data_IF_129975227618
#
_entry.id   IF_129975227618
#
_cell.length_a   1.000
_cell.length_b   1.000
_cell.length_c   1.000
_cell.angle_alpha   90.00
_cell.angle_beta   90.00
_cell.angle_gamma   90.00
#
_symmetry.space_group_name_H-M   'P 1'
#
loop_
_entity.id
_entity.type
_entity.pdbx_description
1 polymer ?
#
# COMPACT_ATOMS: atom_id res chain seq x y z
N UNK A 1 2.66 -2.36 12.08
CA UNK A 1 1.09 -2.72 11.57
C UNK A 1 0.07 -1.29 12.94
N UNK A 2 0.38 -0.98 13.49
CA UNK A 2 0.00 -0.34 14.62
C UNK A 2 0.55 1.29 14.11
N UNK A 3 1.70 0.94 13.93
CA UNK A 3 2.44 2.96 13.68
C UNK A 3 1.83 3.17 12.49
N UNK A 4 1.56 2.23 10.99
CA UNK A 4 0.52 2.43 10.17
C UNK A 4 -0.48 3.35 10.37
N UNK A 5 -1.16 2.02 11.38
CA UNK A 5 -2.59 2.87 11.31
C UNK A 5 -2.72 3.62 11.80
N UNK A 6 -2.08 4.72 13.04
CA UNK A 6 -1.81 6.24 13.40
C UNK A 6 -1.32 7.00 12.42
N UNK A 7 -0.59 7.29 11.39
CA UNK A 7 -0.02 7.66 10.50
C UNK A 7 -1.40 7.81 9.27
N UNK A 8 -2.13 6.10 8.99
CA UNK A 8 -3.07 7.06 7.76
C UNK A 8 -3.93 7.31 8.47
N UNK A 9 -4.38 7.58 9.69
CA UNK A 9 -5.71 8.28 10.61
C UNK A 9 -5.49 9.29 10.41
N UNK A 10 -3.97 9.51 11.08
CA UNK A 10 -3.39 11.31 11.01
C UNK A 10 -4.05 11.90 9.88
N UNK A 11 -4.06 11.58 8.42
CA UNK A 11 -3.88 11.97 7.12
C UNK A 11 -5.61 12.13 6.65
N UNK A 12 -6.24 10.86 7.74
CA UNK A 12 -7.39 10.97 6.53
C UNK A 12 -8.02 11.58 7.89
N UNK A 13 -7.71 12.12 9.03
CA UNK A 13 -8.48 13.42 10.22
C UNK A 13 -8.43 14.55 9.24
N UNK A 14 -6.88 15.14 8.81
CA UNK A 14 -6.55 16.33 7.90
C UNK A 14 -7.96 16.41 6.84
N UNK A 15 -7.49 15.71 5.71
CA UNK A 15 -8.14 15.87 4.94
C UNK A 15 -9.66 15.97 4.96
N UNK A 16 -9.83 15.82 6.55
CA UNK A 16 -11.74 15.77 6.96
C UNK A 16 -11.65 17.36 7.58
N UNK A 17 -10.73 17.68 8.02
CA UNK A 17 -10.61 19.14 9.25
C UNK A 17 -10.19 20.24 8.17
N UNK A 18 -9.50 20.19 7.37
CA UNK A 18 -9.05 20.93 6.71
C UNK A 18 -9.92 22.53 6.22
N UNK A 19 -11.19 22.04 5.99
CA UNK A 19 -12.29 22.83 5.38
C UNK A 19 -12.73 23.88 6.79
N UNK A 20 -11.86 23.33 7.78
CA UNK A 20 -12.55 24.62 8.95
C UNK A 20 -11.81 25.53 8.97
N UNK A 21 -10.49 25.77 8.25
CA UNK A 21 -9.21 26.83 8.66
C UNK A 21 -9.95 27.79 7.49
N UNK A 22 -10.02 27.19 6.06
CA UNK A 22 -9.85 27.77 4.60
C UNK A 22 -11.33 28.57 4.32
N UNK A 23 -12.32 28.55 4.86
CA UNK A 23 -13.62 28.96 4.46
C UNK A 23 -13.62 30.27 5.22
N UNK A 24 -12.53 30.79 6.22
CA UNK A 24 -12.76 31.78 6.85
C UNK A 24 -11.37 32.98 5.46
N UNK A 25 -10.84 32.77 5.24
CA UNK A 25 -9.45 33.56 4.10
C UNK A 25 -10.00 33.53 2.35
N UNK A 26 -10.90 33.13 1.77
CA UNK A 26 -11.17 32.93 0.69
C UNK A 26 -12.21 32.57 0.34
N UNK A 27 -13.37 33.43 0.02
CA UNK A 27 -14.61 32.45 -0.40
C UNK A 27 -14.89 32.34 -1.48
N UNK A 28 -13.80 31.47 -2.43
CA UNK A 28 -13.57 30.47 -3.83
C UNK A 28 -14.61 29.81 -3.49
N UNK A 29 -15.71 29.38 -4.37
CA UNK A 29 -16.71 28.36 -4.28
C UNK A 29 -16.15 26.81 -4.42
N UNK A 30 -15.00 26.70 -3.58
CA UNK A 30 -14.91 25.39 -4.29
C UNK A 30 -15.33 24.51 -3.25
N UNK A 31 -16.11 23.66 -3.40
CA UNK A 31 -17.12 22.66 -2.57
C UNK A 31 -16.37 21.69 -2.79
N UNK A 32 -15.43 21.30 -3.16
CA UNK A 32 -14.82 20.06 -3.19
C UNK A 32 -13.98 19.35 -2.16
N UNK A 33 -14.06 19.75 -0.88
CA UNK A 33 -13.65 19.47 0.28
C UNK A 33 -12.27 19.10 -0.07
N UNK A 34 -11.21 18.08 0.68
CA UNK A 34 -10.34 17.97 0.40
C UNK A 34 -9.45 17.69 -0.73
N UNK A 35 -7.91 18.38 -1.00
CA UNK A 35 -7.61 18.50 -1.90
C UNK A 35 -7.08 16.67 -2.96
N UNK A 36 -6.91 17.11 -4.16
CA UNK A 36 -6.56 15.81 -4.86
C UNK A 36 -5.41 15.15 -4.49
N UNK A 37 -4.69 16.11 -4.03
CA UNK A 37 -2.86 15.85 -3.29
C UNK A 37 -3.05 14.84 -1.75
N UNK A 38 -3.92 15.53 -1.26
CA UNK A 38 -4.27 15.61 0.07
C UNK A 38 -5.30 14.44 0.01
N UNK A 39 -5.90 13.54 -0.65
CA UNK A 39 -6.67 12.07 -0.78
C UNK A 39 -5.45 11.55 -1.18
N UNK A 40 -4.63 11.86 -2.19
CA UNK A 40 -3.17 10.77 -2.88
C UNK A 40 -2.05 10.66 -1.50
N UNK A 41 -2.20 11.45 -0.72
CA UNK A 41 -1.28 11.43 0.13
C UNK A 41 -1.71 10.60 1.34
N UNK A 42 -3.02 10.37 1.43
CA UNK A 42 -3.96 9.11 2.33
C UNK A 42 -3.60 7.87 1.72
N UNK A 43 -3.85 7.67 0.60
CA UNK A 43 -3.68 6.56 -0.38
C UNK A 43 -2.05 6.00 -0.01
N UNK A 44 -0.99 6.90 -0.35
CA UNK A 44 0.40 6.57 -0.28
C UNK A 44 0.83 5.80 1.08
N UNK A 45 -0.02 6.71 2.60
CA UNK A 45 0.19 6.39 3.53
C UNK A 45 -0.32 4.68 3.86
N UNK A 46 -1.44 4.32 3.13
CA UNK A 46 -1.90 3.01 3.23
C UNK A 46 -1.12 2.36 2.59
N UNK A 47 -0.60 2.32 1.58
CA UNK A 47 0.18 1.28 0.28
C UNK A 47 1.33 1.70 0.26
N UNK A 48 2.33 2.30 0.96
CA UNK A 48 3.71 2.76 0.85
C UNK A 48 4.61 1.16 1.23
N UNK A 49 5.53 0.99 0.20
CA UNK A 49 5.75 -0.23 0.45
C UNK A 49 4.89 -1.40 -0.15
N UNK A 50 3.85 -1.11 -0.94
CA UNK A 50 3.04 -2.28 -1.89
C UNK A 50 3.55 -1.79 -3.15
N UNK A 51 3.27 -0.72 -3.53
CA UNK A 51 3.51 0.46 -4.54
C UNK A 51 4.48 0.94 -5.01
N UNK A 52 5.09 1.14 -5.95
CA UNK A 52 6.20 1.68 -6.87
C UNK A 52 5.64 2.03 -7.92
N UNK A 53 5.91 3.87 -8.48
CA UNK A 53 6.06 4.36 -9.41
C UNK A 53 7.08 4.69 -10.07
N UNK A 54 7.53 4.03 -11.17
CA UNK A 54 9.19 4.38 -11.55
C UNK A 54 9.64 4.88 -12.90
N UNK A 55 8.72 5.12 -13.46
CA UNK A 55 8.33 6.16 -14.50
C UNK A 55 7.26 7.29 -14.36
N UNK A 56 7.42 8.35 -13.28
CA UNK A 56 6.48 9.25 -13.85
C UNK A 56 5.43 9.40 -15.22
N UNK A 57 6.36 9.94 -16.47
CA UNK A 57 5.92 10.40 -17.75
C UNK A 57 5.27 8.91 -18.31
N UNK A 58 5.41 7.93 -18.09
CA UNK A 58 5.06 7.23 -18.56
C UNK A 58 3.76 6.07 -17.73
N UNK A 59 4.05 6.54 -16.54
CA UNK A 59 3.54 6.17 -15.45
C UNK A 59 3.53 4.46 -15.92
N UNK A 60 4.83 4.15 -15.43
CA UNK A 60 5.18 2.27 -14.71
C UNK A 60 5.24 2.62 -13.53
N UNK A 61 4.12 1.77 -13.15
CA UNK A 61 3.70 0.96 -12.11
C UNK A 61 4.34 -0.44 -11.73
N UNK A 62 4.78 -0.54 -10.46
CA UNK A 62 5.09 -2.32 -10.07
C UNK A 62 4.76 -2.14 -8.30
N UNK A 63 3.93 -3.76 -8.01
CA UNK A 63 2.90 -4.28 -7.30
C UNK A 63 4.17 -5.04 -6.34
N UNK A 64 4.35 -4.67 -5.21
CA UNK A 64 4.96 -6.14 -4.55
C UNK A 64 3.83 -7.02 -3.90
N UNK A 65 4.06 -8.40 -4.31
CA UNK A 65 2.87 -9.57 -4.15
C UNK A 65 3.57 -10.65 -4.33
N UNK A 66 3.70 -11.62 -3.15
CA UNK A 66 3.99 -13.04 -3.48
C UNK A 66 5.62 -12.81 -3.60
N UNK A 67 6.16 -12.02 -2.62
CA UNK A 67 7.49 -12.58 -2.09
C UNK A 67 8.37 -11.51 -3.39
N UNK A 68 7.98 -10.77 -4.36
CA UNK A 68 8.48 -9.95 -5.43
C UNK A 68 7.23 -8.79 -6.28
N UNK A 69 8.44 -8.12 -6.93
CA UNK A 69 7.59 -7.40 -7.41
C UNK A 69 7.21 -7.20 -8.54
N UNK A 70 6.04 -6.85 -9.04
CA UNK A 70 5.29 -7.48 -10.27
C UNK A 70 4.94 -5.63 -10.92
N UNK A 71 5.26 -5.58 -12.12
CA UNK A 71 5.08 -4.90 -12.86
C UNK A 71 3.47 -4.76 -13.63
N UNK A 72 2.81 -3.57 -13.35
CA UNK A 72 1.20 -3.42 -13.20
C UNK A 72 0.98 -2.44 -14.57
N UNK A 73 -0.12 -2.75 -15.44
CA UNK A 73 -0.51 -2.13 -16.07
C UNK A 73 -0.58 -0.32 -15.92
N UNK A 74 -0.60 0.69 -16.49
CA UNK A 74 -0.98 1.92 -15.77
C UNK A 74 -1.61 2.34 -14.59
N UNK A 75 -0.87 1.58 -13.56
CA UNK A 75 -1.94 1.51 -11.98
C UNK A 75 -3.14 1.00 -12.11
N UNK A 76 -3.71 0.27 -12.83
CA UNK A 76 -4.66 -0.27 -12.68
C UNK A 76 -5.23 -0.82 -11.55
N UNK A 77 -4.37 -1.41 -10.78
CA UNK A 77 -4.88 -2.16 -9.28
C UNK A 77 -4.67 -0.92 -8.35
N UNK A 78 -3.91 0.02 -8.06
CA UNK A 78 -4.08 0.82 -7.26
C UNK A 78 -5.72 1.95 -7.85
N UNK A 79 -5.63 1.88 -8.75
CA UNK A 79 -7.10 2.96 -8.98
C UNK A 79 -7.92 2.34 -8.80
N UNK A 80 -8.37 1.03 -8.74
CA UNK A 80 -9.29 0.01 -8.42
C UNK A 80 -9.26 0.34 -6.98
N UNK A 81 -8.30 0.66 -5.99
CA UNK A 81 -8.45 0.56 -4.61
C UNK A 81 -8.86 1.87 -4.05
N UNK A 82 -8.38 3.30 -4.96
CA UNK A 82 -8.87 4.07 -4.41
C UNK A 82 -10.89 4.16 -4.56
N UNK A 83 -11.54 3.39 -5.39
CA UNK A 83 -12.70 3.48 -5.37
C UNK A 83 -13.02 2.48 -4.21
N UNK A 84 -12.64 1.67 -3.73
CA UNK A 84 -13.13 0.59 -3.10
C UNK A 84 -12.12 0.53 -1.74
N UNK A 85 -10.98 0.36 -1.51
CA UNK A 85 -10.22 0.58 -0.27
C UNK A 85 -10.06 1.53 0.26
N UNK A 86 -9.85 2.59 -0.44
CA UNK A 86 -9.66 3.95 -0.13
C UNK A 86 -11.42 4.21 0.53
N UNK A 87 -12.37 4.13 -0.25
CA UNK A 87 -13.86 4.65 -0.34
C UNK A 87 -14.12 4.12 1.38
N UNK A 88 -13.90 2.66 1.43
CA UNK A 88 -14.30 2.21 2.45
C UNK A 88 -13.47 2.72 3.82
N UNK A 89 -12.11 3.19 3.86
CA UNK A 89 -11.71 3.78 5.38
C UNK A 89 -12.33 5.09 5.30
N UNK A 90 -12.99 5.89 4.14
CA UNK A 90 -13.78 7.22 4.19
C UNK A 90 -15.09 6.84 4.95
N UNK A 91 -15.65 5.82 4.62
CA UNK A 91 -16.89 5.28 5.04
C UNK A 91 -17.02 4.92 6.02
N UNK A 92 -15.87 4.22 6.89
CA UNK A 92 -15.94 3.77 8.07
C UNK A 92 -15.50 4.53 9.01
N UNK A 93 -14.75 6.00 9.00
CA UNK A 93 -14.77 7.38 9.88
C UNK A 93 -15.41 7.92 9.55
N UNK A 94 -17.00 8.01 8.59
CA UNK A 94 -18.05 9.10 8.52
C UNK A 94 -19.06 8.09 9.84
N UNK A 95 -18.79 6.67 9.57
CA UNK A 95 -19.62 6.07 10.85
C UNK A 95 -19.12 6.20 12.37
N UNK A 96 -17.34 6.44 12.63
CA UNK A 96 -17.06 6.24 13.96
C UNK A 96 -17.61 7.98 14.15
N UNK A 97 -17.24 9.11 13.37
CA UNK A 97 -17.54 10.08 13.72
C UNK A 97 -19.52 10.50 14.29
N UNK A 98 -20.06 9.30 13.27
CA UNK A 98 -21.53 9.67 13.55
C UNK A 98 -22.01 8.80 14.89
N UNK A 99 -21.63 7.76 15.30
CA UNK A 99 -21.39 6.92 16.39
C UNK A 99 -20.86 7.68 17.99
N UNK A 100 -19.61 8.32 17.74
CA UNK A 100 -19.27 9.65 18.65
C UNK A 100 -20.82 10.91 18.53
N UNK A 101 -20.91 11.15 17.71
CA UNK A 101 -21.66 12.47 17.89
C UNK A 101 -23.36 11.82 18.79
N UNK A 102 -23.68 10.89 18.25
CA UNK A 102 -25.00 10.03 18.96
C UNK A 102 -24.46 9.96 20.37
N UNK A 103 -23.35 9.56 20.89
CA UNK A 103 -22.56 9.41 22.47
C UNK A 103 -22.73 10.82 22.59
N UNK A 104 -22.56 12.24 22.33
CA UNK A 104 -22.29 13.37 23.42
C UNK A 104 -23.95 13.82 23.63
N UNK A 105 -23.98 14.28 24.86
CA UNK A 105 -25.33 15.29 25.16
C UNK A 105 -25.51 16.32 24.35
N UNK A 106 -26.84 16.37 24.18
CA UNK A 106 -27.59 17.60 23.14
C UNK A 106 -27.43 18.95 23.31
N UNK A 107 -27.24 19.05 25.08
CA UNK A 107 -27.53 20.13 25.18
C UNK A 107 -26.05 21.15 25.13
N UNK A 108 -25.03 20.02 26.38
CA UNK A 108 -23.75 20.73 26.94
C UNK A 108 -23.13 20.23 25.43
N UNK A 109 -22.89 19.93 24.49
CA UNK A 109 -22.16 19.33 23.69
C UNK A 109 -22.33 19.75 21.82
N UNK A 110 -23.49 21.10 22.31
CA UNK A 110 -23.84 21.11 21.02
C UNK A 110 -22.63 21.57 19.67
N UNK A 111 -21.68 22.69 20.10
CA UNK A 111 -20.67 22.90 19.69
C UNK A 111 -19.62 21.79 18.45
N UNK A 112 -19.42 20.88 19.68
CA UNK A 112 -19.28 19.92 18.70
C UNK A 112 -19.71 18.90 18.21
N UNK A 113 -20.92 18.57 18.64
CA UNK A 113 -21.84 18.03 17.27
C UNK A 113 -21.90 18.72 16.28
N UNK A 114 -21.96 19.81 15.97
CA UNK A 114 -21.92 20.76 14.85
C UNK A 114 -20.68 20.68 13.75
N UNK A 115 -19.57 20.41 14.82
CA UNK A 115 -18.18 20.56 14.01
C UNK A 115 -18.12 18.67 13.24
N UNK A 116 -18.53 18.10 14.33
CA UNK A 116 -18.83 16.56 14.07
C UNK A 116 -19.73 16.37 12.53
N UNK A 117 -20.49 16.99 12.63
CA UNK A 117 -21.49 17.09 11.53
C UNK A 117 -20.29 17.76 10.13
N UNK A 118 -20.31 19.00 10.17
CA UNK A 118 -19.26 19.09 9.16
C UNK A 118 -18.32 18.32 8.28
N UNK A 119 -17.56 17.71 9.73
CA UNK A 119 -16.60 16.72 9.13
C UNK A 119 -17.58 15.67 8.39
N UNK A 120 -18.53 15.16 8.32
CA UNK A 120 -19.00 14.23 7.77
C UNK A 120 -19.50 14.42 6.56
N UNK A 121 -19.79 15.54 6.19
CA UNK A 121 -20.26 16.27 5.08
C UNK A 121 -19.21 16.26 4.19
N UNK A 122 -18.19 16.62 4.87
CA UNK A 122 -16.58 17.04 4.23
C UNK A 122 -16.45 15.36 3.30
N UNK A 123 -16.53 14.10 4.67
CA UNK A 123 -16.10 13.05 4.06
C UNK A 123 -17.00 12.15 3.46
N UNK A 124 -18.09 12.57 3.27
CA UNK A 124 -19.45 12.32 2.20
C UNK A 124 -19.17 12.98 0.86
N UNK A 125 -18.70 13.95 0.86
CA UNK A 125 -17.96 14.76 -0.25
C UNK A 125 -16.79 14.32 -1.25
N UNK A 126 -15.59 13.55 -0.04
CA UNK A 126 -14.79 12.68 -0.46
C UNK A 126 -15.35 11.45 -1.07
N UNK A 127 -16.04 10.73 -0.39
CA UNK A 127 -16.57 9.32 -0.86
C UNK A 127 -17.41 9.37 -2.10
N UNK A 128 -17.96 10.25 -2.79
CA UNK A 128 -18.73 10.75 -3.93
C UNK A 128 -17.60 10.70 -4.91
N UNK A 129 -16.44 11.92 -4.59
CA UNK A 129 -15.48 11.90 -5.74
C UNK A 129 -14.88 10.47 -5.95
N UNK A 130 -14.66 9.50 -5.12
CA UNK A 130 -13.74 8.40 -4.75
C UNK A 130 -14.53 7.22 -5.82
N UNK A 131 -15.50 7.80 -6.51
CA UNK A 131 -16.33 6.76 -7.38
C UNK A 131 -16.50 7.86 -8.74
N UNK A 132 -16.02 8.76 -9.03
CA UNK A 132 -15.82 9.55 -10.04
C UNK A 132 -14.76 9.54 -10.67
N UNK A 133 -14.89 9.17 -12.48
CA UNK A 133 -13.64 8.97 -13.25
C UNK A 133 -12.69 10.18 -12.85
N UNK A 134 -12.96 11.45 -13.32
CA UNK A 134 -12.01 12.73 -13.40
C UNK A 134 -11.72 12.81 -12.22
N UNK A 135 -12.02 12.54 -11.07
CA UNK A 135 -11.50 12.84 -9.47
C UNK A 135 -10.47 11.69 -9.32
N UNK A 136 -10.67 10.51 -9.89
CA UNK A 136 -10.00 9.10 -9.75
C UNK A 136 -8.16 9.57 -10.48
N UNK A 137 -8.85 10.15 -11.75
CA UNK A 137 -7.75 10.53 -12.73
C UNK A 137 -6.73 11.39 -12.33
N UNK A 138 -7.48 12.27 -11.29
CA UNK A 138 -6.20 13.43 -10.65
C UNK A 138 -5.62 13.09 -9.42
N UNK A 139 -6.68 12.19 -8.51
CA UNK A 139 -5.88 11.46 -7.83
C UNK A 139 -4.24 10.72 -8.35
N UNK A 140 -4.65 9.52 -8.95
CA UNK A 140 -3.60 9.04 -9.50
C UNK A 140 -2.59 9.73 -10.29
N UNK A 141 -2.75 11.25 -10.77
CA UNK A 141 -1.12 11.87 -11.21
C UNK A 141 -0.54 12.90 -10.22
N UNK A 142 -1.56 12.81 -8.71
CA UNK A 142 -0.85 13.39 -7.66
C UNK A 142 -0.01 11.82 -7.29
N UNK A 143 -0.91 10.93 -7.48
CA UNK A 143 0.19 10.05 -6.43
C UNK A 143 1.25 9.18 -7.03
N UNK A 144 1.46 9.45 -8.53
CA UNK A 144 2.66 9.19 -9.33
C UNK A 144 4.01 9.57 -8.57
N UNK A 145 3.53 11.23 -8.35
CA UNK A 145 4.95 12.14 -7.65
C UNK A 145 5.30 10.99 -6.17
N UNK A 146 4.12 10.58 -5.53
CA UNK A 146 4.46 10.27 -3.99
C UNK A 146 4.80 9.13 -4.11
N UNK A 147 5.08 8.20 -5.35
CA UNK A 147 4.90 6.89 -5.26
C UNK A 147 6.34 6.16 -5.67
N UNK A 148 6.89 7.71 -6.36
CA UNK A 148 8.29 7.72 -7.10
C UNK A 148 9.24 7.52 -6.34
N UNK A 149 10.18 6.20 -6.95
CA UNK A 149 11.41 5.99 -6.50
C UNK A 149 12.23 6.21 -7.92
N UNK A 150 13.29 7.14 -8.01
CA UNK A 150 14.11 7.04 -9.33
C UNK A 150 15.31 5.89 -9.02
N UNK A 151 15.45 5.42 -7.64
CA UNK A 151 16.90 4.08 -8.17
C UNK A 151 16.20 3.08 -7.87
N UNK A 152 14.93 2.69 -8.22
CA UNK A 152 14.18 1.48 -8.10
C UNK A 152 14.63 0.38 -9.25
N UNK A 153 15.01 1.14 -9.99
CA UNK A 153 15.42 0.29 -10.95
C UNK A 153 16.58 -0.48 -11.25
N UNK A 154 17.75 0.64 -10.37
CA UNK A 154 19.00 0.13 -10.02
C UNK A 154 19.08 -1.02 -8.90
N UNK A 155 17.95 -0.49 -8.33
CA UNK A 155 18.13 -2.33 -6.75
C UNK A 155 17.33 -3.52 -7.31
N UNK A 156 16.52 -3.35 -8.65
CA UNK A 156 15.90 -4.74 -8.76
C UNK A 156 17.12 -5.98 -9.61
N UNK A 157 16.34 -6.62 -8.52
CA UNK A 157 17.23 -8.15 -8.88
C UNK A 157 18.94 -7.90 -8.75
N UNK A 158 19.52 -6.79 -7.70
CA UNK A 158 20.72 -6.37 -7.70
C UNK A 158 21.62 -7.24 -6.52
N UNK A 159 20.63 -8.31 -5.34
CA UNK A 159 21.28 -8.64 -4.47
C UNK A 159 21.38 -10.14 -4.97
N UNK A 160 22.69 -10.54 -5.15
CA UNK A 160 22.91 -12.01 -5.70
C UNK A 160 22.56 -13.31 -4.22
N UNK A 161 22.34 -12.79 -2.98
CA UNK A 161 22.22 -13.31 -2.14
C UNK A 161 20.73 -14.06 -1.71
N UNK A 162 20.03 -13.40 -2.64
CA UNK A 162 18.32 -13.67 -2.39
C UNK A 162 17.99 -14.26 -3.82
N UNK A 163 17.31 -15.82 -3.57
CA UNK A 163 16.93 -16.46 -4.61
C UNK A 163 15.14 -16.42 -3.58
N UNK A 164 13.85 -15.97 -5.15
CA UNK A 164 12.75 -15.72 -4.14
C UNK A 164 12.17 -17.56 -5.15
N UNK A 165 11.64 -17.95 -3.75
CA UNK A 165 10.77 -18.88 -4.28
C UNK A 165 9.51 -18.71 -4.04
N UNK A 166 8.60 -19.74 -4.65
CA UNK A 166 6.96 -19.52 -4.93
C UNK A 166 6.30 -19.17 -3.42
N UNK A 167 6.91 -19.96 -2.10
CA UNK A 167 6.80 -19.46 -0.93
C UNK A 167 7.08 -18.63 0.04
N UNK A 168 8.74 -17.88 -0.38
CA UNK A 168 9.60 -17.39 0.20
C UNK A 168 10.86 -16.75 -0.60
N UNK A 169 11.69 -16.40 0.20
CA UNK A 169 12.72 -16.01 -0.14
C UNK A 169 14.04 -16.71 0.75
N UNK A 170 15.10 -17.27 -0.27
CA UNK A 170 15.90 -17.89 0.76
C UNK A 170 17.23 -16.73 0.82
N UNK A 171 17.74 -16.65 1.63
CA UNK A 171 18.54 -15.69 2.11
C UNK A 171 20.13 -16.62 2.16
N UNK A 172 20.72 -16.91 1.36
CA UNK A 172 22.38 -17.07 1.55
C UNK A 172 23.40 -16.23 2.17
N UNK A 173 22.58 -15.57 2.30
CA UNK A 173 23.90 -14.65 3.47
C UNK A 173 23.51 -14.55 4.80
N UNK A 174 22.16 -14.72 4.87
CA UNK A 174 21.74 -14.63 6.43
C UNK A 174 21.06 -16.85 6.92
N UNK A 175 21.46 -17.29 5.80
CA UNK A 175 21.43 -18.78 6.06
C UNK A 175 19.70 -19.03 6.14
N UNK A 176 18.88 -18.12 6.07
CA UNK A 176 17.52 -18.84 6.59
C UNK A 176 16.33 -18.37 5.05
N UNK A 177 15.35 -19.17 5.63
CA UNK A 177 14.02 -19.44 4.82
C UNK A 177 12.96 -17.89 5.05
N UNK A 178 12.70 -17.35 4.33
CA UNK A 178 12.01 -16.17 5.34
C UNK A 178 10.94 -15.91 4.17
N UNK A 179 9.81 -15.43 4.04
CA UNK A 179 8.96 -14.10 3.50
C UNK A 179 9.63 -12.82 3.09
N UNK A 180 9.56 -13.01 1.94
CA UNK A 180 9.95 -11.70 0.97
C UNK A 180 9.14 -10.71 1.60
N UNK A 181 10.20 -9.55 1.37
CA UNK A 181 10.22 -8.47 1.67
C UNK A 181 10.09 -6.99 0.70
N UNK A 182 9.10 -5.89 0.52
CA UNK A 182 9.62 -5.24 -0.86
C UNK A 182 10.81 -4.68 -1.14
N UNK A 183 11.80 -4.44 0.05
CA UNK A 183 13.24 -3.75 0.38
C UNK A 183 14.11 -5.09 -0.10
N UNK A 184 13.89 -6.51 -0.46
CA UNK A 184 14.56 -7.49 -1.38
C UNK A 184 14.62 -6.98 -2.76
N UNK A 185 13.47 -6.29 -3.32
CA UNK A 185 13.07 -5.48 -4.73
C UNK A 185 13.87 -6.97 -6.00
N UNK A 186 12.98 -7.79 -5.68
CA UNK A 186 13.35 -9.13 -6.41
C UNK A 186 11.74 -9.16 -7.49
N UNK A 187 12.23 -9.53 -8.20
CA UNK A 187 11.63 -9.42 -9.99
C UNK A 187 11.13 -11.08 -10.14
N UNK A 188 12.73 -11.83 -10.41
CA UNK A 188 12.31 -13.00 -10.68
C UNK A 188 12.32 -14.37 -9.45
N UNK A 189 11.56 -15.09 -10.19
CA UNK A 189 11.03 -16.06 -8.83
C UNK A 189 11.37 -17.61 -9.86
N UNK A 190 12.06 -18.59 -8.88
CA UNK A 190 12.30 -19.81 -9.65
C UNK A 190 10.97 -20.50 -9.72
N UNK A 191 9.60 -19.70 -9.29
CA UNK A 191 8.36 -20.78 -9.48
C UNK A 191 8.34 -21.87 -8.95
N UNK A 192 9.16 -22.30 -8.29
CA UNK A 192 9.53 -23.62 -7.57
C UNK A 192 8.86 -23.49 -5.98
N UNK A 193 8.45 -24.25 -4.75
CA UNK A 193 8.35 -23.86 -3.69
C UNK A 193 9.42 -24.41 -3.10
N UNK A 194 10.28 -23.74 -2.11
CA UNK A 194 11.33 -24.40 -0.98
C UNK A 194 10.46 -24.89 -0.24
N UNK A 195 11.37 -26.28 0.08
CA UNK A 195 10.90 -27.54 1.05
C UNK A 195 12.49 -27.28 2.29
N UNK A 196 12.46 -27.94 3.33
CA UNK A 196 13.40 -27.83 4.25
C UNK A 196 14.50 -29.44 4.17
N UNK A 197 15.36 -29.59 3.56
CA UNK A 197 16.00 -30.83 4.04
C UNK A 197 15.47 -31.77 5.09
N UNK A 198 15.04 -31.48 6.14
CA UNK A 198 14.40 -32.43 7.00
C UNK A 198 12.92 -32.76 6.87
N UNK A 199 12.50 -32.15 5.45
CA UNK A 199 10.49 -32.36 5.48
C UNK A 199 10.94 -33.88 4.67
N UNK A 200 10.44 -34.70 5.38
CA UNK A 200 10.26 -36.05 5.34
C UNK A 200 9.46 -36.45 3.78
N UNK A 201 8.69 -35.56 2.80
CA UNK A 201 8.28 -35.79 1.87
C UNK A 201 9.26 -35.92 0.69
N UNK A 202 10.42 -35.39 0.69
CA UNK A 202 11.67 -35.25 -0.44
C UNK A 202 12.74 -36.14 -0.08
N UNK A 203 12.48 -37.01 1.06
CA UNK A 203 13.56 -37.58 1.61
C UNK A 203 14.08 -38.65 0.24
N UNK A 204 14.19 -39.24 -0.42
CA UNK A 204 14.26 -40.07 -1.57
C UNK A 204 15.16 -39.06 -2.89
N UNK A 205 14.24 -37.52 -2.81
CA UNK A 205 15.18 -36.63 -3.45
C UNK A 205 16.12 -35.83 -3.44
N UNK A 206 16.38 -36.02 -2.18
CA UNK A 206 17.36 -35.51 -1.14
C UNK A 206 18.39 -36.95 -1.35
N UNK A 207 18.45 -37.48 -0.93
CA UNK A 207 19.26 -38.92 -1.59
C UNK A 207 20.20 -39.05 -2.51
N UNK A 208 18.77 -38.85 -3.96
CA UNK A 208 19.39 -39.11 -5.60
C UNK A 208 20.79 -37.53 -5.81
N UNK A 209 20.04 -36.23 -5.17
CA UNK A 209 21.06 -35.08 -4.83
C UNK A 209 22.20 -35.40 -4.41
N UNK A 210 22.57 -36.17 -3.08
CA UNK A 210 23.40 -36.39 -2.33
C UNK A 210 24.53 -37.17 -2.99
N UNK A 211 24.06 -38.41 -3.69
CA UNK A 211 24.33 -39.32 -4.80
C UNK A 211 25.11 -38.31 -5.92
N UNK A 212 24.50 -37.92 -6.68
CA UNK A 212 24.92 -36.95 -7.64
C UNK A 212 26.04 -35.96 -7.47
N UNK A 213 26.28 -35.17 -6.22
CA UNK A 213 27.09 -34.52 -5.48
C UNK A 213 28.40 -35.03 -5.48
N UNK A 214 28.31 -36.01 -4.72
CA UNK A 214 29.38 -37.28 -4.44
C UNK A 214 30.38 -38.00 -5.73
N UNK A 215 29.06 -37.81 -6.57
CA UNK A 215 29.67 -38.64 -8.16
C UNK A 215 30.47 -37.54 -8.89
N UNK A 216 29.88 -36.16 -8.53
CA UNK A 216 30.98 -34.84 -9.36
C UNK A 216 31.77 -34.20 -8.45
N UNK A 217 31.59 -35.02 -7.29
CA UNK A 217 32.88 -34.15 -6.78
C UNK A 217 33.20 -35.02 -5.34
N UNK A 218 34.06 -36.16 -5.91
CA UNK A 218 34.29 -37.34 -5.38
C UNK A 218 35.26 -36.85 -4.17
N UNK A 219 34.90 -36.88 -2.84
CA UNK A 219 36.41 -36.58 -1.75
C UNK A 219 37.08 -37.54 -1.72
N UNK A 220 38.55 -36.75 -1.59
CA UNK A 220 39.89 -37.78 -1.70
C UNK A 220 40.16 -37.93 -0.85
#
# INVERSE_FOLDING_TARGET
>A
KAVLRNTVGYYLDNTISSMSATSVANPTNDTRGAGDFDIAMVLYQMLKGEYICSDVKHGHWWRFRKHRWFEIDSGTTLRKTISVELRELYTSKITELQNYSVSLDPESDEDKRNSIKQKVDVALKIVMRLGQTNDKTNIMKESKDLFYDDEFYERLDSNPYLLCCKNGVIDFKQKCFRPGCPEDYLTKCTDINYYPLTSSRHKSSIGEIHDFMEKLFPQK
#
